data_IF_559859234790
#
_entry.id   IF_559859234790
#
_cell.length_a   1.000
_cell.length_b   1.000
_cell.length_c   1.000
_cell.angle_alpha   90.00
_cell.angle_beta   90.00
_cell.angle_gamma   90.00
#
_symmetry.space_group_name_H-M   'P 1'
#
loop_
_entity.id
_entity.type
_entity.pdbx_description
1 polymer ?
#
# COMPACT_ATOMS: atom_id res chain seq x y z
N UNK A 1 10.49 15.47 30.86
CA UNK A 1 10.37 15.87 29.36
C UNK A 1 11.19 14.83 28.20
N UNK A 2 10.41 13.95 27.43
CA UNK A 2 10.50 12.87 26.66
C UNK A 2 10.51 13.74 25.36
N UNK A 3 11.59 14.28 24.50
CA UNK A 3 11.05 13.99 23.15
C UNK A 3 11.03 13.22 22.63
N UNK A 4 10.19 13.36 21.34
CA UNK A 4 9.34 12.36 20.82
C UNK A 4 10.69 12.51 19.36
N UNK A 5 11.00 11.33 19.09
CA UNK A 5 12.01 11.12 18.10
C UNK A 5 11.65 10.26 17.13
N UNK A 6 10.00 10.84 16.95
CA UNK A 6 9.53 9.99 15.85
C UNK A 6 9.95 10.51 14.97
N UNK A 7 9.51 11.42 14.06
CA UNK A 7 8.87 11.73 13.40
C UNK A 7 10.34 11.85 11.76
N UNK A 8 11.57 11.59 12.07
CA UNK A 8 12.81 11.92 11.29
C UNK A 8 13.02 10.08 10.76
N UNK A 9 12.41 9.37 11.36
CA UNK A 9 12.37 7.78 11.04
C UNK A 9 11.21 7.38 10.24
N UNK A 10 10.06 8.10 11.01
CA UNK A 10 9.19 7.52 9.85
C UNK A 10 9.44 8.62 8.16
N UNK A 11 9.79 9.45 8.46
CA UNK A 11 10.10 10.20 7.25
C UNK A 11 11.17 9.18 6.17
N UNK A 12 12.06 8.85 7.13
CA UNK A 12 13.39 8.07 5.80
C UNK A 12 12.51 6.70 5.69
N UNK A 13 12.08 6.27 6.43
CA UNK A 13 11.60 5.31 6.17
C UNK A 13 10.48 4.99 4.84
N UNK A 14 9.45 6.14 4.80
CA UNK A 14 8.51 6.43 3.77
C UNK A 14 9.45 6.67 2.26
N UNK A 15 10.94 7.62 2.48
CA UNK A 15 11.43 8.11 1.48
C UNK A 15 12.28 6.93 0.87
N UNK A 16 12.65 5.87 1.35
CA UNK A 16 13.17 5.03 0.83
C UNK A 16 12.15 3.95 0.18
N UNK A 17 10.57 3.91 0.83
CA UNK A 17 9.88 2.97 0.52
C UNK A 17 9.34 3.50 -0.97
N UNK A 18 9.57 5.07 -0.90
CA UNK A 18 9.03 5.57 -2.48
C UNK A 18 9.80 5.52 -3.22
N UNK A 19 10.80 5.04 -3.51
CA UNK A 19 11.84 4.84 -4.38
C UNK A 19 12.09 3.22 -4.58
N UNK A 20 11.47 2.68 -3.83
CA UNK A 20 11.02 0.74 -3.88
C UNK A 20 10.01 0.52 -4.90
N UNK A 21 8.89 1.24 -4.69
CA UNK A 21 7.47 2.08 -5.30
C UNK A 21 8.07 2.63 -6.94
N UNK A 22 9.18 3.30 -6.56
CA UNK A 22 9.22 3.95 -8.48
C UNK A 22 9.83 3.02 -8.89
N UNK A 23 10.64 2.10 -8.50
CA UNK A 23 11.28 0.72 -8.96
C UNK A 23 10.37 -0.25 -9.78
N UNK A 24 9.30 -0.02 -8.65
CA UNK A 24 7.78 -1.42 -9.21
C UNK A 24 7.41 -0.89 -10.10
N UNK A 25 6.84 0.90 -10.02
CA UNK A 25 6.24 1.53 -10.98
C UNK A 25 6.45 1.37 -12.15
N UNK A 26 8.32 0.72 -12.82
CA UNK A 26 8.63 1.20 -13.92
C UNK A 26 8.97 2.78 -13.83
N UNK A 27 9.60 3.14 -14.57
CA UNK A 27 9.51 4.86 -15.18
C UNK A 27 8.57 4.84 -16.34
N UNK A 28 7.76 6.45 -15.60
CA UNK A 28 6.86 6.97 -17.04
C UNK A 28 5.24 6.15 -16.60
N UNK A 29 4.79 6.32 -15.47
CA UNK A 29 3.43 5.80 -15.79
C UNK A 29 2.51 6.72 -15.49
N UNK A 30 1.23 5.98 -16.07
CA UNK A 30 -0.11 6.89 -16.30
C UNK A 30 -0.59 7.95 -15.30
N UNK A 31 -0.23 7.23 -13.82
CA UNK A 31 -0.66 8.36 -12.86
C UNK A 31 0.51 8.85 -12.08
N UNK A 32 1.58 8.97 -12.13
CA UNK A 32 2.86 10.11 -12.08
C UNK A 32 2.61 11.06 -10.73
N UNK A 33 1.36 11.60 -11.60
CA UNK A 33 0.67 12.96 -10.84
C UNK A 33 -0.08 12.68 -9.56
N UNK A 34 -0.48 11.45 -9.05
CA UNK A 34 -0.83 11.09 -8.20
C UNK A 34 0.32 10.48 -7.20
N UNK A 35 1.19 10.06 -7.60
CA UNK A 35 2.98 10.05 -6.92
C UNK A 35 3.13 10.56 -6.76
N UNK A 36 3.24 11.98 -6.57
CA UNK A 36 4.10 13.38 -6.62
C UNK A 36 3.42 14.07 -5.81
N UNK A 37 1.73 14.28 -6.14
CA UNK A 37 1.01 14.77 -4.87
C UNK A 37 0.00 13.90 -3.97
N UNK A 38 0.36 13.93 -3.03
CA UNK A 38 -0.37 13.25 -1.90
C UNK A 38 -1.65 13.07 -1.47
N UNK A 39 -1.76 14.77 -1.94
CA UNK A 39 -3.35 15.02 -1.66
C UNK A 39 -4.80 14.04 -1.67
N UNK A 40 -4.69 13.41 -3.62
CA UNK A 40 -5.51 13.10 -4.03
C UNK A 40 -5.39 11.70 -3.20
N UNK A 41 -4.82 10.99 -2.69
CA UNK A 41 -5.01 9.53 -1.69
C UNK A 41 -5.13 9.67 -0.18
N UNK A 42 -4.91 10.82 0.07
CA UNK A 42 -5.11 10.99 1.86
C UNK A 42 -6.22 10.55 2.27
N UNK A 43 -7.15 9.86 1.85
CA UNK A 43 -8.58 9.32 2.35
C UNK A 43 -7.94 8.02 2.19
N UNK A 44 -7.47 6.91 1.22
CA UNK A 44 -7.11 6.09 1.16
C UNK A 44 -5.93 5.29 1.90
N UNK A 45 -4.95 6.67 2.29
CA UNK A 45 -4.15 6.13 3.26
C UNK A 45 -4.72 6.22 5.06
N UNK A 46 -5.70 6.96 4.81
CA UNK A 46 -6.80 7.54 6.51
C UNK A 46 -7.23 6.45 6.64
N UNK A 47 -7.71 5.61 5.83
CA UNK A 47 -8.51 4.33 5.77
C UNK A 47 -7.17 3.12 6.09
N UNK A 48 -6.64 3.41 5.64
CA UNK A 48 -5.68 1.77 5.86
C UNK A 48 -4.42 2.31 7.53
N UNK A 49 -4.53 3.19 7.67
CA UNK A 49 -4.03 3.81 9.37
C UNK A 49 -5.29 3.40 10.37
N UNK A 50 -6.52 3.73 9.64
CA UNK A 50 -7.62 3.33 10.31
C UNK A 50 -7.75 1.78 10.36
N UNK A 51 -7.21 1.27 9.62
CA UNK A 51 -7.71 -0.30 9.44
C UNK A 51 -6.80 -1.31 11.10
N UNK A 52 -5.42 -0.51 10.88
CA UNK A 52 -4.29 -0.87 11.47
C UNK A 52 -4.60 -0.61 12.72
N UNK A 53 -5.00 0.80 13.30
CA UNK A 53 -5.47 1.47 14.92
C UNK A 53 -6.25 0.74 15.15
N UNK A 54 -7.89 0.46 14.85
CA UNK A 54 -8.76 -0.03 15.22
C UNK A 54 -8.88 -1.66 16.00
N UNK A 55 -9.13 -1.86 16.92
CA UNK A 55 -8.99 -3.19 17.10
C UNK A 55 -10.90 -3.29 16.62
N UNK A 56 -10.84 -4.83 15.96
CA UNK A 56 -12.34 -4.78 15.35
C UNK A 56 -12.03 -6.82 14.55
N UNK A 57 -13.02 -6.66 13.75
CA UNK A 57 -13.48 -8.47 13.55
C UNK A 57 -12.52 -8.34 12.17
N UNK A 58 -12.71 -9.37 11.70
CA UNK A 58 -11.97 -9.63 10.78
C UNK A 58 -12.97 -8.99 9.11
N UNK A 59 -14.42 -8.74 9.49
CA UNK A 59 -15.00 -8.41 8.87
C UNK A 59 -15.10 -7.12 8.71
N UNK A 60 -14.85 -6.28 9.67
CA UNK A 60 -14.56 -4.87 10.08
C UNK A 60 -13.40 -4.49 9.17
N UNK A 61 -12.42 -5.25 9.09
CA UNK A 61 -10.99 -4.78 9.00
C UNK A 61 -11.29 -4.42 6.70
N UNK A 62 -11.85 -5.97 6.57
CA UNK A 62 -12.17 -6.24 5.22
C UNK A 62 -13.09 -4.86 4.20
N UNK A 63 -13.77 -4.69 5.26
CA UNK A 63 -14.54 -3.38 4.98
C UNK A 63 -13.67 -2.11 4.62
N UNK A 64 -12.94 -1.73 5.58
CA UNK A 64 -11.65 -0.55 5.31
C UNK A 64 -11.09 -0.63 4.31
N UNK A 65 -10.54 -1.81 3.54
CA UNK A 65 -9.95 -2.37 2.52
C UNK A 65 -10.46 -2.19 1.22
N UNK A 66 -11.72 -2.38 1.44
CA UNK A 66 -12.60 -2.06 0.39
C UNK A 66 -13.01 -0.64 -0.07
N UNK A 67 -12.81 0.13 1.47
CA UNK A 67 -13.51 1.83 1.02
C UNK A 67 -12.23 2.15 0.96
N UNK A 68 -10.81 1.77 1.07
CA UNK A 68 -9.81 2.02 0.81
C UNK A 68 -9.67 1.58 -0.69
N UNK A 69 -9.74 1.09 -1.03
CA UNK A 69 -9.69 1.03 -2.96
C UNK A 69 -10.47 1.54 -3.59
N UNK A 70 -11.84 1.72 -3.16
CA UNK A 70 -12.39 2.56 -3.78
C UNK A 70 -12.58 4.09 -3.94
N UNK A 71 -11.71 4.66 -2.62
CA UNK A 71 -11.44 5.88 -2.76
C UNK A 71 -10.06 6.17 -3.91
N UNK A 72 -9.14 5.03 -3.42
CA UNK A 72 -8.20 5.49 -4.51
C UNK A 72 -8.25 4.96 -6.38
N UNK A 73 -9.61 3.99 -6.08
CA UNK A 73 -10.15 4.31 -7.53
C UNK A 73 -10.76 5.48 -7.89
N UNK A 74 -11.49 5.92 -6.93
CA UNK A 74 -11.88 7.41 -7.19
C UNK A 74 -11.02 8.64 -7.47
N UNK A 75 -9.80 8.48 -6.91
CA UNK A 75 -8.54 9.45 -7.20
C UNK A 75 -8.08 9.25 -8.89
N UNK A 76 -7.99 7.83 -8.64
CA UNK A 76 -7.57 7.45 -10.39
C UNK A 76 -8.27 7.91 -11.43
N UNK A 77 -9.52 7.79 -11.37
CA UNK A 77 -11.06 8.02 -12.39
C UNK A 77 -10.58 9.64 -13.06
N UNK A 78 -10.37 10.28 -11.48
CA UNK A 78 -10.39 11.58 -11.60
C UNK A 78 -9.11 12.43 -12.33
N UNK A 79 -8.28 11.40 -11.89
CA UNK A 79 -6.79 12.22 -12.67
C UNK A 79 -6.78 11.12 -14.24
N UNK A 80 -7.40 10.30 -14.38
CA UNK A 80 -7.27 9.94 -15.98
C UNK A 80 -8.69 9.93 -16.90
N UNK A 81 -10.07 10.01 -16.30
CA UNK A 81 -11.29 10.64 -17.09
C UNK A 81 -11.47 9.27 -17.72
N UNK A 82 -12.06 9.71 -18.52
CA UNK A 82 -13.07 8.02 -19.21
C UNK A 82 -11.70 6.68 -19.46
N UNK A 83 -11.07 6.67 -18.81
CA UNK A 83 -10.10 5.65 -19.03
C UNK A 83 -10.51 4.25 -18.71
N UNK A 84 -10.18 2.84 -19.02
CA UNK A 84 -10.15 1.50 -18.07
C UNK A 84 -8.87 1.59 -17.15
N UNK A 85 -9.27 1.19 -16.22
CA UNK A 85 -8.12 1.05 -14.80
C UNK A 85 -7.95 -0.59 -14.63
N UNK A 86 -6.84 -1.12 -15.04
CA UNK A 86 -6.45 -2.45 -15.13
C UNK A 86 -5.93 -2.58 -13.73
N UNK A 87 -5.59 -3.88 -13.45
CA UNK A 87 -4.71 -4.07 -12.33
C UNK A 87 -3.07 -3.71 -11.93
N UNK A 88 -2.63 -3.72 -13.26
CA UNK A 88 -1.54 -3.34 -13.92
C UNK A 88 -1.24 -1.64 -13.57
N UNK A 89 -2.59 -0.94 -13.58
CA UNK A 89 -2.56 0.34 -12.78
C UNK A 89 -2.39 0.69 -11.47
N UNK A 90 -3.34 -0.21 -10.92
CA UNK A 90 -3.70 -0.13 -9.59
C UNK A 90 -3.27 -0.33 -8.89
N UNK A 91 -2.38 -1.52 -8.89
CA UNK A 91 -1.59 -2.21 -7.50
C UNK A 91 -0.67 -1.46 -7.61
N UNK A 92 0.20 -0.59 -8.32
CA UNK A 92 1.47 0.29 -8.28
C UNK A 92 0.98 1.70 -7.16
N UNK A 93 -0.29 2.27 -7.63
CA UNK A 93 -0.63 2.84 -7.15
C UNK A 93 -1.08 2.82 -5.55
N UNK A 94 -1.79 1.79 -5.37
CA UNK A 94 -2.25 0.88 -4.05
C UNK A 94 -0.47 1.20 -3.08
N UNK A 95 0.36 0.42 -3.95
CA UNK A 95 1.88 0.40 -3.44
C UNK A 95 2.32 1.66 -2.85
N UNK A 96 1.97 2.54 -3.69
CA UNK A 96 2.66 3.57 -3.20
C UNK A 96 1.49 4.37 -1.91
N UNK A 97 0.43 4.15 -1.63
CA UNK A 97 -0.66 4.39 -0.37
C UNK A 97 -0.12 3.99 0.73
N UNK A 98 -0.12 1.91 0.39
CA UNK A 98 0.54 1.46 1.51
C UNK A 98 1.78 1.98 1.83
N UNK A 99 2.89 1.86 1.28
CA UNK A 99 4.20 2.77 1.32
C UNK A 99 3.85 4.00 2.72
N UNK A 100 2.92 5.02 1.80
CA UNK A 100 3.01 6.33 2.26
C UNK A 100 1.79 6.68 3.68
N UNK A 101 1.44 4.98 3.63
CA UNK A 101 0.20 5.08 5.12
C UNK A 101 0.83 5.14 5.94
N UNK A 102 2.08 4.51 6.17
CA UNK A 102 3.04 4.33 7.38
C UNK A 102 3.22 2.90 8.26
N UNK A 103 2.28 2.52 7.75
CA UNK A 103 1.97 0.98 8.63
C UNK A 103 2.93 -0.15 8.40
N UNK A 104 3.55 -0.31 9.25
CA UNK A 104 4.42 -1.13 8.89
C UNK A 104 4.28 -2.85 9.61
N UNK A 105 2.70 -2.86 10.07
CA UNK A 105 1.80 -4.26 10.81
C UNK A 105 0.92 -4.39 10.13
N UNK A 106 1.04 -3.87 8.60
CA UNK A 106 -0.29 -3.84 7.63
C UNK A 106 -0.13 -5.17 6.91
N UNK A 107 0.94 -5.84 7.13
CA UNK A 107 0.56 -7.58 6.16
C UNK A 107 0.00 -8.58 7.80
N UNK A 108 0.31 -7.86 8.81
CA UNK A 108 0.05 -9.13 10.02
C UNK A 108 -1.59 -8.74 9.68
N UNK A 109 -2.05 -8.02 9.56
CA UNK A 109 -3.28 -6.89 9.67
C UNK A 109 -4.46 -8.03 8.60
N UNK A 110 -3.56 -8.24 7.47
CA UNK A 110 -4.09 -8.53 5.83
C UNK A 110 -3.72 -10.56 6.51
N UNK A 111 -2.80 -10.61 6.96
CA UNK A 111 -2.90 -12.13 7.49
C UNK A 111 -4.31 -12.34 8.57
N UNK A 112 -4.06 -11.42 9.38
CA UNK A 112 -5.10 -11.44 10.30
C UNK A 112 -6.88 -11.45 9.71
N UNK A 113 -6.32 -10.92 8.59
CA UNK A 113 -8.02 -11.04 7.69
C UNK A 113 -8.32 -12.49 7.04
N UNK A 114 -7.11 -12.48 6.60
CA UNK A 114 -6.94 -13.99 5.60
C UNK A 114 -7.44 -15.61 6.08
N UNK A 115 -7.23 -15.48 7.69
CA UNK A 115 -7.22 -16.63 7.94
C UNK A 115 -8.13 -16.87 9.31
N UNK A 116 -8.79 -15.79 9.62
CA UNK A 116 -10.46 -15.58 10.35
C UNK A 116 -11.46 -15.12 9.71
N UNK A 117 -11.35 -14.49 8.42
CA UNK A 117 -12.38 -13.96 8.22
C UNK A 117 -12.76 -15.39 6.82
N UNK A 118 -14.28 -15.50 6.70
CA UNK A 118 -15.22 -16.45 6.29
C UNK A 118 -14.76 -16.69 4.91
N UNK A 119 -14.30 -17.88 4.65
CA UNK A 119 -14.36 -17.63 2.53
C UNK A 119 -15.94 -16.90 2.32
N UNK A 120 -16.66 -17.79 2.24
CA UNK A 120 -18.10 -16.87 1.69
C UNK A 120 -17.96 -15.31 1.52
N UNK A 121 -17.16 -14.39 2.56
CA UNK A 121 -16.62 -13.22 2.14
C UNK A 121 -15.39 -12.55 1.88
N UNK A 122 -14.67 -13.80 0.95
CA UNK A 122 -13.21 -13.85 0.34
C UNK A 122 -13.79 -13.89 -1.24
N UNK A 123 -15.33 -13.67 -1.86
CA UNK A 123 -15.57 -14.30 -3.21
C UNK A 123 -15.79 -12.31 -3.86
N UNK A 124 -15.85 -12.31 -4.52
CA UNK A 124 -15.99 -10.98 -5.68
C UNK A 124 -15.22 -9.40 -4.77
N UNK A 125 -16.15 -8.97 -4.81
CA UNK A 125 -15.70 -7.22 -4.55
C UNK A 125 -14.46 -7.26 -3.19
N UNK A 126 -15.09 -7.54 -1.86
CA UNK A 126 -14.30 -8.13 -0.83
C UNK A 126 -12.68 -8.76 -1.03
N UNK A 127 -13.14 -9.95 -1.80
CA UNK A 127 -11.51 -10.85 -2.24
C UNK A 127 -10.95 -9.84 -2.93
N UNK A 128 -11.43 -8.99 -4.08
CA UNK A 128 -10.61 -8.80 -5.40
C UNK A 128 -10.10 -7.53 -4.06
N UNK A 129 -10.67 -6.34 -3.36
CA UNK A 129 -10.03 -5.63 -2.26
C UNK A 129 -8.79 -6.03 -1.68
N UNK A 130 -8.87 -7.58 -1.07
CA UNK A 130 -8.24 -7.89 -0.44
C UNK A 130 -6.95 -8.04 -0.52
N UNK A 131 -7.14 -8.53 -2.13
CA UNK A 131 -6.00 -9.57 -2.89
C UNK A 131 -5.19 -8.55 -3.43
N UNK A 132 -5.74 -7.26 -3.79
CA UNK A 132 -5.05 -6.16 -4.69
C UNK A 132 -4.32 -5.07 -3.40
N UNK A 133 -4.65 -4.94 -2.08
CA UNK A 133 -3.67 -4.67 -1.14
C UNK A 133 -3.07 -5.50 -0.62
N UNK A 134 -3.42 -6.65 -0.79
CA UNK A 134 -2.45 -8.15 -0.50
C UNK A 134 -1.00 -8.02 -1.53
N UNK A 135 -1.14 -7.70 -2.72
CA UNK A 135 -0.03 -7.83 -3.68
C UNK A 135 0.18 -6.16 -2.99
N UNK A 136 -0.18 -5.33 -3.70
CA UNK A 136 0.38 -4.29 -3.48
C UNK A 136 1.50 -4.27 -2.21
N UNK A 137 1.46 -5.05 -0.88
CA UNK A 137 2.23 -4.75 0.49
C UNK A 137 3.09 -5.80 -0.16
N UNK A 138 3.14 -6.92 -0.68
CA UNK A 138 4.15 -7.84 -0.48
C UNK A 138 5.30 -7.49 -2.00
N UNK A 139 4.49 -6.35 -2.94
CA UNK A 139 5.35 -5.82 -4.06
C UNK A 139 6.47 -5.08 -3.42
N UNK A 140 6.30 -4.06 -1.84
CA UNK A 140 6.90 -3.53 -1.39
C UNK A 140 8.08 -4.24 -0.52
N UNK A 141 7.83 -5.39 0.23
CA UNK A 141 8.62 -6.05 0.57
C UNK A 141 9.99 -7.12 -0.01
N UNK A 142 9.20 -7.40 -1.48
CA UNK A 142 10.16 -8.04 -2.22
C UNK A 142 10.78 -6.77 -3.04
N UNK A 143 10.65 -5.99 -3.28
CA UNK A 143 11.21 -4.52 -3.91
C UNK A 143 12.30 -4.16 -2.63
N UNK A 144 12.20 -4.28 -1.52
CA UNK A 144 13.54 -3.84 -0.26
C UNK A 144 13.92 -5.16 -0.53
N UNK A 145 13.94 -6.44 -0.61
CA UNK A 145 15.04 -7.69 -0.84
C UNK A 145 15.87 -7.79 -2.13
N UNK A 146 15.59 -6.86 -3.37
CA UNK A 146 16.90 -6.50 -4.31
C UNK A 146 17.84 -5.52 -4.15
N UNK A 147 17.91 -4.82 -2.55
CA UNK A 147 18.48 -4.05 -2.62
C UNK A 147 19.93 -4.52 -1.70
N UNK A 148 19.96 -5.88 -1.13
CA UNK A 148 20.91 -6.45 -0.86
C UNK A 148 22.00 -7.36 -1.05
N UNK A 149 21.66 -7.60 -2.53
CA UNK A 149 23.26 -8.38 -3.31
C UNK A 149 24.51 -7.66 -3.95
N UNK A 150 25.10 -6.89 -3.42
CA UNK A 150 25.85 -6.31 -3.70
C UNK A 150 27.27 -5.19 -2.67
N UNK A 151 27.72 -6.46 -1.84
CA UNK A 151 28.85 -5.92 -1.20
C UNK A 151 29.22 -7.26 -0.60
N UNK A 152 30.03 -8.30 -1.15
CA UNK A 152 30.86 -9.08 -0.53
C UNK A 152 31.72 -9.68 -2.01
N UNK A 153 32.89 -8.17 -2.33
CA UNK A 153 34.14 -8.93 -2.77
C UNK A 153 35.13 -8.89 -1.61
N UNK A 154 35.40 -9.71 -0.64
CA UNK A 154 36.86 -9.57 0.11
C UNK A 154 37.37 -10.67 -0.51
N UNK A 155 38.78 -9.53 -1.12
CA UNK A 155 39.72 -10.45 -1.69
C UNK A 155 40.53 -11.84 -1.01
N UNK A 156 40.89 -12.66 -1.50
CA UNK A 156 42.08 -13.48 -1.60
C UNK A 156 42.67 -13.79 -2.80
#
# INVERSE_FOLDING_TARGET
>A
MIEVAGDKQADCQVSSQLESVAKLCGVGQRFDSLTTDLAPLSESRDLLRRLCASPGTPLAKCQLLQDTLNSALAAMRSAVGAGEIGADDLVPVLAFVVATSGQPALLCHLKYIEYFLDDSHMLGAEGYSFTSVYTAAMALVSADSSGATGADKTDR
#
